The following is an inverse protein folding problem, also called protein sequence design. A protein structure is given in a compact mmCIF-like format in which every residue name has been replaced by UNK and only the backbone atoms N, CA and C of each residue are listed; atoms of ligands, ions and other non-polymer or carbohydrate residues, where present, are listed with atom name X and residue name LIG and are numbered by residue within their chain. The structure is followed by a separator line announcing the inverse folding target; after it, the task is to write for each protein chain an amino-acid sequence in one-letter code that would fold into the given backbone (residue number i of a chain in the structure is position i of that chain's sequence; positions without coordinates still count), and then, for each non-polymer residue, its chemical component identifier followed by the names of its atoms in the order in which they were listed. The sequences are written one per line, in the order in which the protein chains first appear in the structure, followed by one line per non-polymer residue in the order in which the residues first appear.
data_IF_530491206143
#
_entry.id   IF_530491206143
#
_cell.length_a   1.000
_cell.length_b   1.000
_cell.length_c   1.000
_cell.angle_alpha   90.00
_cell.angle_beta   90.00
_cell.angle_gamma   90.00
#
_symmetry.space_group_name_H-M   'P 1'
#
loop_
_entity.id
_entity.type
_entity.pdbx_description
1 polymer ?
#
# COMPACT_ATOMS: atom_id res chain seq x y z
N UNK A 1 3.17 -17.58 -21.78
CA UNK A 1 2.98 -16.38 -21.89
C UNK A 1 3.24 -15.30 -20.72
N UNK A 2 4.09 -13.93 -21.41
CA UNK A 2 5.21 -13.25 -20.77
C UNK A 2 3.88 -12.25 -20.23
N UNK A 3 3.50 -12.52 -18.57
CA UNK A 3 2.67 -11.76 -17.81
C UNK A 3 3.41 -10.49 -17.32
N UNK A 4 2.62 -9.12 -18.20
CA UNK A 4 3.55 -8.29 -17.51
C UNK A 4 3.09 -7.97 -16.51
N UNK A 5 4.16 -7.28 -15.28
CA UNK A 5 3.95 -6.95 -14.17
C UNK A 5 3.58 -5.24 -14.24
N UNK A 6 2.68 -4.97 -13.60
CA UNK A 6 2.46 -3.53 -12.83
C UNK A 6 2.51 -3.25 -11.34
N UNK A 7 3.10 -2.40 -10.86
CA UNK A 7 3.31 -1.75 -9.82
C UNK A 7 2.60 -0.81 -9.21
N UNK A 8 1.18 -0.95 -8.74
CA UNK A 8 0.64 0.15 -8.31
C UNK A 8 1.03 0.96 -7.36
N UNK A 9 1.60 2.24 -6.99
CA UNK A 9 2.16 2.90 -6.83
C UNK A 9 0.95 3.80 -5.76
N UNK A 10 0.95 4.34 -4.50
CA UNK A 10 -0.33 4.82 -3.82
C UNK A 10 -0.05 5.71 -2.93
N UNK A 11 -0.10 6.86 -2.27
CA UNK A 11 0.39 7.61 -1.17
C UNK A 11 -0.75 6.94 -0.06
N UNK A 12 0.43 6.00 0.59
CA UNK A 12 -0.45 5.80 1.96
C UNK A 12 -1.07 6.96 2.68
N UNK A 13 0.16 8.07 3.03
CA UNK A 13 -0.77 8.79 4.13
C UNK A 13 -1.79 10.11 3.09
N UNK A 14 -1.79 9.53 1.83
CA UNK A 14 -2.40 10.42 1.03
C UNK A 14 -2.80 12.04 1.04
N UNK A 15 -3.64 13.14 1.34
CA UNK A 15 -3.65 14.06 1.61
C UNK A 15 -3.34 14.78 3.07
N UNK A 16 -3.32 13.56 3.81
CA UNK A 16 -3.29 14.05 5.21
C UNK A 16 -1.42 14.45 5.49
N UNK A 17 -0.64 13.71 4.66
CA UNK A 17 0.59 13.79 5.18
C UNK A 17 1.17 13.06 6.69
N UNK A 18 2.29 13.95 7.12
CA UNK A 18 2.79 13.25 7.96
C UNK A 18 1.51 13.63 9.52
N UNK A 19 0.05 13.72 8.96
CA UNK A 19 -0.55 13.99 9.85
C UNK A 19 -1.57 13.03 9.73
N UNK A 20 -1.52 12.15 9.32
CA UNK A 20 -2.25 11.03 8.83
C UNK A 20 -2.26 10.05 9.82
N UNK A 21 -3.70 9.70 9.94
CA UNK A 21 -4.02 8.67 11.47
C UNK A 21 -4.07 6.66 10.71
N UNK A 22 -3.66 5.93 11.69
CA UNK A 22 -3.82 4.84 11.39
C UNK A 22 -4.84 4.68 10.29
N UNK A 23 -6.08 4.92 10.86
CA UNK A 23 -7.42 4.85 10.19
C UNK A 23 -7.63 5.58 9.05
N UNK A 24 -6.81 6.47 8.66
CA UNK A 24 -7.09 7.77 7.48
C UNK A 24 -5.88 6.46 6.63
N UNK A 25 -5.05 5.95 6.98
CA UNK A 25 -3.51 5.39 5.85
C UNK A 25 -4.79 4.33 5.72
N UNK A 26 -5.37 3.45 6.65
CA UNK A 26 -5.77 2.20 6.28
C UNK A 26 -6.87 2.88 4.95
N UNK A 27 -7.76 3.23 5.31
CA UNK A 27 -8.40 3.66 3.77
C UNK A 27 -8.04 3.97 2.76
N UNK A 28 -6.74 4.78 2.74
CA UNK A 28 -6.24 5.03 1.51
C UNK A 28 -5.87 3.58 1.21
N UNK A 29 -5.02 2.77 1.70
CA UNK A 29 -4.91 1.45 1.64
C UNK A 29 -5.82 0.30 0.51
N UNK A 30 -7.32 0.59 1.32
CA UNK A 30 -8.21 0.05 1.32
C UNK A 30 -8.64 0.81 -0.69
N UNK A 31 -8.40 2.00 -0.62
CA UNK A 31 -9.30 2.42 -2.09
C UNK A 31 -7.75 1.83 -3.13
N UNK A 32 -6.78 1.64 -2.79
CA UNK A 32 -5.82 1.08 -3.69
C UNK A 32 -5.84 0.01 -4.35
N UNK A 33 -6.53 -0.87 -3.03
CA UNK A 33 -6.38 -2.51 -3.61
C UNK A 33 -8.15 -2.77 -4.34
N UNK A 34 -8.93 -1.92 -3.73
CA UNK A 34 -9.83 -1.68 -4.81
C UNK A 34 -10.05 -1.43 -5.93
N UNK A 35 -8.59 -0.32 -6.48
CA UNK A 35 -8.40 0.33 -8.03
C UNK A 35 -7.51 -1.07 -8.07
N UNK A 36 -6.71 -1.74 -7.31
CA UNK A 36 -5.97 -2.70 -8.06
C UNK A 36 -6.89 -4.35 -8.65
N UNK A 37 -8.13 -4.39 -7.82
CA UNK A 37 -9.07 -4.95 -8.11
C UNK A 37 -9.69 -4.81 -9.56
N UNK A 38 -10.01 -3.34 -9.48
CA UNK A 38 -10.63 -3.16 -10.94
C UNK A 38 -10.12 -3.54 -11.78
N UNK A 39 -8.50 -2.86 -11.77
CA UNK A 39 -7.51 -3.53 -12.79
C UNK A 39 -7.14 -4.77 -13.45
N UNK A 40 -7.35 -5.29 -12.05
CA UNK A 40 -7.19 -7.37 -12.71
C UNK A 40 -8.60 -7.61 -13.46
N UNK A 41 -9.41 -7.29 -12.95
CA UNK A 41 -10.68 -7.66 -13.41
C UNK A 41 -11.24 -7.21 -14.99
N UNK A 42 -10.41 -5.88 -15.27
CA UNK A 42 -10.43 -5.51 -16.31
C UNK A 42 -9.88 -5.91 -17.73
N UNK A 43 -8.13 -6.49 -17.32
CA UNK A 43 -6.99 -6.96 -17.99
C UNK A 43 -6.67 -7.94 -17.25
N UNK A 44 -7.36 -9.41 -17.28
CA UNK A 44 -6.48 -10.71 -16.61
C UNK A 44 -5.31 -10.80 -16.89
N UNK A 45 -4.99 -10.32 -18.34
CA UNK A 45 -3.84 -11.04 -18.62
C UNK A 45 -2.07 -10.06 -17.75
N UNK A 46 -2.33 -9.10 -16.88
CA UNK A 46 -1.43 -8.74 -16.38
C UNK A 46 -1.48 -8.95 -14.74
N UNK A 47 -0.26 -9.12 -14.22
CA UNK A 47 -0.38 -9.38 -12.76
C UNK A 47 -0.29 -7.97 -12.46
N UNK A 48 -0.78 -7.20 -11.23
CA UNK A 48 -1.06 -6.38 -10.04
C UNK A 48 -0.68 -6.44 -9.27
N UNK A 49 0.64 -6.25 -9.13
CA UNK A 49 1.12 -5.52 -7.21
C UNK A 49 0.64 -4.09 -7.04
N UNK A 50 0.13 -4.46 -5.84
CA UNK A 50 -0.27 -3.06 -4.76
C UNK A 50 0.13 -3.27 -3.41
N UNK A 51 0.93 -2.56 -2.68
CA UNK A 51 2.05 -2.47 -1.71
C UNK A 51 0.84 -2.42 -0.94
N UNK A 52 -0.78 -1.92 -0.62
CA UNK A 52 -1.43 -1.49 0.10
C UNK A 52 -2.20 -2.64 0.51
N UNK A 53 -2.10 -4.12 0.28
CA UNK A 53 -1.92 -5.55 0.74
C UNK A 53 -1.49 -5.98 1.74
N UNK A 54 0.17 -5.27 1.84
CA UNK A 54 0.76 -6.11 2.72
C UNK A 54 1.59 -4.77 3.69
N UNK A 55 0.92 -3.48 3.98
CA UNK A 55 0.83 -2.87 4.74
C UNK A 55 0.85 -2.95 6.31
N UNK A 56 -0.09 -4.07 6.71
CA UNK A 56 -0.59 -4.51 8.03
C UNK A 56 0.82 -4.64 8.88
N UNK A 57 1.44 -5.41 8.07
CA UNK A 57 3.08 -6.17 9.08
C UNK A 57 3.89 -4.25 9.23
N UNK A 58 4.26 -3.69 8.61
CA UNK A 58 4.88 -1.86 8.81
C UNK A 58 3.94 -1.55 10.01
N UNK A 59 2.48 -1.31 9.90
CA UNK A 59 1.71 -0.62 10.58
C UNK A 59 1.87 -1.14 12.06
N UNK A 60 1.74 -2.33 12.41
CA UNK A 60 2.12 -3.31 13.06
C UNK A 60 3.49 -3.25 14.27
N UNK A 61 4.24 -3.01 13.17
CA UNK A 61 5.83 -3.56 13.79
C UNK A 61 5.68 -1.37 14.00
N UNK A 62 5.68 -0.67 13.50
CA UNK A 62 5.62 0.82 14.28
C UNK A 62 4.24 0.78 15.58
N UNK A 63 3.22 0.23 15.12
CA UNK A 63 2.49 0.54 16.68
C UNK A 63 3.20 -0.43 17.98
N UNK A 64 3.52 -1.42 17.52
CA UNK A 64 4.99 -1.99 18.54
C UNK A 64 6.01 -1.44 19.29
N UNK A 65 6.34 -0.27 18.41
CA UNK A 65 7.80 0.28 18.73
C UNK A 65 8.70 -0.73 18.21
N UNK A 66 8.42 -1.45 17.48
CA UNK A 66 9.23 -2.68 16.81
C UNK A 66 9.89 -1.90 15.75
N UNK A 67 9.64 -0.59 14.94
CA UNK A 67 10.45 -0.24 14.28
C UNK A 67 9.58 1.55 14.10
N UNK A 68 10.55 2.56 14.25
CA UNK A 68 10.18 3.93 13.96
C UNK A 68 10.36 3.96 12.61
N UNK A 69 9.26 5.43 13.07
CA UNK A 69 9.25 5.93 11.15
C UNK A 69 10.50 6.15 10.32
N UNK A 70 11.48 6.65 11.16
CA UNK A 70 12.86 6.79 10.37
C UNK A 70 13.29 5.13 9.60
N UNK A 71 13.20 4.41 10.83
CA UNK A 71 13.66 3.20 10.70
C UNK A 71 12.66 2.34 8.94
N UNK A 72 11.41 3.03 9.12
CA UNK A 72 10.59 1.99 7.89
C UNK A 72 11.38 2.82 6.60
N UNK A 73 10.85 4.46 7.02
CA UNK A 73 11.46 5.15 5.68
C UNK A 73 12.85 5.03 4.92
N UNK A 74 13.56 4.36 5.51
CA UNK A 74 15.41 4.30 5.25
C UNK A 74 15.19 2.72 4.67
N UNK A 75 14.16 1.87 4.52
CA UNK A 75 14.30 0.47 3.68
C UNK A 75 13.23 0.60 3.05
N UNK A 76 12.18 1.65 2.86
CA UNK A 76 10.58 1.23 1.94
C UNK A 76 11.59 2.42 0.59
#
# INVERSE_FOLDING_TARGET
MIKIRFYLSHSIRGIYGNNATPVQMQKNCDKAILIANLIRNAIPSIEVYCPGEHEDFVSKAYHRDYLTEKQILMVD
#
